data_IF_908403798207
#
_entry.id   IF_908403798207
#
_cell.length_a   1.000
_cell.length_b   1.000
_cell.length_c   1.000
_cell.angle_alpha   90.00
_cell.angle_beta   90.00
_cell.angle_gamma   90.00
#
_symmetry.space_group_name_H-M   'P 1'
#
loop_
_entity.id
_entity.type
_entity.pdbx_description
1 polymer ?
#
# COMPACT_ATOMS: atom_id res chain seq x y z
N UNK A 1 24.08 42.35 4.63
CA UNK A 1 23.21 41.22 5.73
C UNK A 1 22.65 40.42 5.04
N UNK A 2 22.62 39.25 5.94
CA UNK A 2 22.49 37.99 5.09
C UNK A 2 23.01 37.28 4.07
N UNK A 3 23.91 36.55 4.57
CA UNK A 3 24.38 35.37 3.68
C UNK A 3 23.21 34.04 3.43
N UNK A 4 22.51 33.34 2.02
CA UNK A 4 22.16 32.85 1.98
C UNK A 4 22.94 31.29 2.01
N UNK A 5 22.91 30.86 4.20
CA UNK A 5 23.36 29.54 3.68
C UNK A 5 22.58 28.43 3.15
N UNK A 6 22.86 28.16 2.11
CA UNK A 6 22.08 26.82 1.10
C UNK A 6 22.21 25.77 1.82
N UNK A 7 22.09 25.22 2.86
CA UNK A 7 22.14 23.88 2.99
C UNK A 7 22.27 23.00 2.19
N UNK A 8 23.10 22.18 2.13
CA UNK A 8 23.18 20.86 1.11
C UNK A 8 22.43 19.93 1.21
N UNK A 9 21.82 19.96 -0.43
CA UNK A 9 20.26 19.09 -0.47
C UNK A 9 20.24 17.63 0.33
N UNK A 10 19.81 17.84 0.96
CA UNK A 10 19.11 16.88 2.35
C UNK A 10 18.85 15.46 1.41
N UNK A 11 19.85 14.29 1.33
CA UNK A 11 19.12 13.48 1.19
C UNK A 11 18.24 12.90 1.42
N UNK A 12 17.98 13.05 2.82
CA UNK A 12 16.59 12.63 3.53
C UNK A 12 15.41 13.07 2.92
N UNK A 13 15.09 14.60 2.56
CA UNK A 13 14.43 15.16 2.42
C UNK A 13 14.15 14.80 0.97
N UNK A 14 14.88 14.15 0.15
CA UNK A 14 14.25 13.62 -1.56
C UNK A 14 14.11 12.50 -1.50
N UNK A 15 14.46 11.24 -0.11
CA UNK A 15 13.84 10.28 0.00
C UNK A 15 12.63 10.10 0.63
N UNK A 16 12.60 10.64 1.30
CA UNK A 16 11.41 10.62 2.37
C UNK A 16 9.76 11.40 1.22
N UNK A 17 10.42 12.56 -0.24
CA UNK A 17 9.90 13.02 -0.98
C UNK A 17 9.26 11.81 -1.88
N UNK A 18 10.41 11.12 -2.12
CA UNK A 18 10.46 9.64 -3.02
C UNK A 18 9.34 8.46 -2.34
N UNK A 19 9.53 8.27 -1.14
CA UNK A 19 8.97 7.26 -0.04
C UNK A 19 7.34 8.11 -0.30
N UNK A 20 7.40 9.05 0.01
CA UNK A 20 5.77 10.14 0.20
C UNK A 20 4.52 9.54 -1.25
N UNK A 21 5.87 9.86 -2.30
CA UNK A 21 5.44 9.76 -4.09
C UNK A 21 4.78 8.30 -4.47
N UNK A 22 5.72 7.57 -3.89
CA UNK A 22 6.20 6.02 -4.45
C UNK A 22 5.17 5.18 -3.62
N UNK A 23 4.93 5.56 -2.54
CA UNK A 23 4.23 4.99 -1.36
C UNK A 23 2.53 4.29 -2.44
N UNK A 24 2.57 4.84 -3.40
CA UNK A 24 1.46 4.27 -3.97
C UNK A 24 2.13 2.51 -4.44
N UNK A 25 3.52 2.21 -4.69
CA UNK A 25 3.59 1.24 -5.13
C UNK A 25 3.48 -0.30 -3.82
N UNK A 26 3.58 0.51 -2.49
CA UNK A 26 3.27 -0.68 -1.68
C UNK A 26 1.87 -0.64 -1.59
N UNK A 27 1.22 0.21 -1.20
CA UNK A 27 -0.61 0.25 -1.42
C UNK A 27 -1.36 -0.73 -2.53
N UNK A 28 0.06 -0.78 -3.59
CA UNK A 28 -1.12 -1.16 -4.40
C UNK A 28 -0.57 -2.99 -4.26
N UNK A 29 0.27 -3.15 -4.16
CA UNK A 29 1.14 -4.77 -3.54
C UNK A 29 -0.01 -5.09 -2.37
N UNK A 30 -0.27 -4.49 -1.35
CA UNK A 30 -1.14 -4.76 -0.21
C UNK A 30 -2.33 -4.56 -0.89
N UNK A 31 -3.14 -4.21 -1.32
CA UNK A 31 -4.41 -4.16 -2.09
C UNK A 31 -4.68 -5.35 -3.11
N UNK A 32 -3.76 -5.42 -3.67
CA UNK A 32 -3.63 -6.33 -4.20
C UNK A 32 -3.32 -8.22 -3.91
N UNK A 33 -2.93 -8.33 -2.87
CA UNK A 33 -3.28 -9.20 -1.72
C UNK A 33 -4.22 -9.52 -1.16
N UNK A 34 -4.44 -8.28 -0.50
CA UNK A 34 -5.97 -7.91 0.69
C UNK A 34 -6.83 -8.72 -0.27
N UNK A 35 -6.86 -7.60 -1.43
CA UNK A 35 -8.47 -7.91 -2.53
C UNK A 35 -8.11 -9.46 -3.57
N UNK A 36 -7.10 -10.44 -3.09
CA UNK A 36 -7.02 -11.59 -3.77
C UNK A 36 -7.50 -12.49 -2.72
N UNK A 37 -6.46 -12.15 -1.32
CA UNK A 37 -7.08 -13.26 -0.04
C UNK A 37 -8.46 -13.30 -0.19
N UNK A 38 -9.62 -11.47 -0.33
CA UNK A 38 -10.73 -11.44 0.25
C UNK A 38 -11.42 -12.20 -0.60
N UNK A 39 -10.87 -12.11 -2.03
CA UNK A 39 -11.55 -13.27 -3.12
C UNK A 39 -11.72 -14.48 -2.85
N UNK A 40 -10.45 -15.00 -2.54
CA UNK A 40 -10.33 -16.12 -1.80
C UNK A 40 -11.38 -16.89 -0.89
N UNK A 41 -11.16 -16.13 0.41
CA UNK A 41 -11.81 -16.70 1.48
C UNK A 41 -13.13 -16.42 0.65
N UNK A 42 -13.96 -15.34 0.46
CA UNK A 42 -15.31 -15.31 -0.48
C UNK A 42 -15.16 -16.75 -1.19
N UNK A 43 -14.47 -16.80 -2.02
CA UNK A 43 -14.83 -18.25 -3.00
C UNK A 43 -14.78 -19.87 -2.18
N UNK A 44 -14.07 -19.45 -0.89
CA UNK A 44 -14.15 -20.92 -0.14
C UNK A 44 -15.15 -20.71 0.59
N UNK A 45 -15.95 -19.46 1.38
CA UNK A 45 -17.37 -19.74 2.06
C UNK A 45 -18.50 -19.75 0.88
N UNK A 46 -18.29 -19.45 -0.42
CA UNK A 46 -19.70 -19.87 -1.20
C UNK A 46 -19.34 -21.24 -1.53
N UNK A 47 -18.00 -22.22 -1.82
CA UNK A 47 -18.18 -23.47 -2.25
C UNK A 47 -18.77 -24.50 -1.06
N UNK A 48 -17.84 -23.81 0.33
CA UNK A 48 -18.52 -24.27 1.43
C UNK A 48 -19.93 -24.14 1.74
N UNK A 49 -20.55 -23.07 1.36
CA UNK A 49 -22.08 -23.24 1.95
C UNK A 49 -22.85 -24.66 1.41
N UNK A 50 -22.88 -25.12 2.75
CA UNK A 50 -23.92 -26.33 2.90
C UNK A 50 -25.24 -25.95 2.79
N UNK A 51 -26.17 -25.80 1.70
CA UNK A 51 -26.92 -26.18 1.22
C UNK A 51 -27.94 -26.21 2.59
N UNK A 52 -28.10 -25.78 3.65
CA UNK A 52 -28.95 -25.52 4.52
C UNK A 52 -30.01 -26.30 3.97
N UNK A 53 -30.60 -27.59 4.50
CA UNK A 53 -32.10 -27.96 3.99
C UNK A 53 -32.81 -26.78 4.94
N UNK A 54 -33.89 -26.30 4.29
CA UNK A 54 -35.49 -25.83 5.37
C UNK A 54 -35.88 -26.39 6.07
#
# INVERSE_FOLDING_TARGET
MATETSSPPSFTKQAMRNMVRKGRQSLVHFGLTAFGFLGFIVLVAWLGRPTLPH
#
